data_IF_120463481765
#
_entry.id   IF_120463481765
#
_cell.length_a   1.000
_cell.length_b   1.000
_cell.length_c   1.000
_cell.angle_alpha   90.00
_cell.angle_beta   90.00
_cell.angle_gamma   90.00
#
_symmetry.space_group_name_H-M   'P 1'
#
loop_
_entity.id
_entity.type
_entity.pdbx_description
1 polymer ?
#
# COMPACT_ATOMS: atom_id res chain seq x y z
N UNK A 1 -9.32 46.02 -9.05
CA UNK A 1 -9.19 44.86 -9.23
C UNK A 1 -8.39 44.07 -8.15
N UNK A 2 -9.04 42.87 -7.48
CA UNK A 2 -8.60 42.45 -6.51
C UNK A 2 -7.33 41.59 -7.12
N UNK A 3 -6.21 41.79 -5.63
CA UNK A 3 -5.13 40.63 -5.60
C UNK A 3 -5.15 39.82 -5.33
N UNK A 4 -4.31 38.64 -5.63
CA UNK A 4 -3.23 38.09 -5.13
C UNK A 4 -3.84 36.63 -4.04
N UNK A 5 -4.04 35.65 -4.77
CA UNK A 5 -3.89 34.43 -4.07
C UNK A 5 -3.63 34.39 -2.46
N UNK A 6 -4.18 33.59 -1.38
CA UNK A 6 -4.10 32.91 -0.52
C UNK A 6 -3.32 32.66 0.39
N UNK A 7 -2.93 33.55 1.50
CA UNK A 7 -2.23 33.65 2.79
C UNK A 7 -2.72 32.36 3.85
N UNK A 8 -2.88 31.10 3.17
CA UNK A 8 -3.65 30.03 3.83
C UNK A 8 -2.23 29.18 4.11
N UNK A 9 -1.29 29.52 5.37
CA UNK A 9 -0.73 28.01 6.04
C UNK A 9 -0.92 27.12 5.38
N UNK A 10 0.42 26.77 4.56
CA UNK A 10 0.87 24.74 4.42
C UNK A 10 1.37 24.96 5.73
N UNK A 11 0.44 23.65 6.24
CA UNK A 11 0.76 22.70 7.14
C UNK A 11 2.47 22.15 6.70
N UNK A 12 3.29 22.17 7.86
CA UNK A 12 4.81 21.80 7.84
C UNK A 12 4.68 20.53 6.76
N UNK A 13 5.25 20.38 5.93
CA UNK A 13 5.80 19.15 5.50
C UNK A 13 5.87 17.81 5.89
N UNK A 14 4.81 17.11 5.98
CA UNK A 14 5.31 15.83 7.03
C UNK A 14 6.43 15.24 6.73
N UNK A 15 6.88 14.77 7.73
CA UNK A 15 8.27 14.31 7.88
C UNK A 15 8.91 13.91 6.67
N UNK A 16 9.96 14.68 6.49
CA UNK A 16 10.56 13.89 5.31
C UNK A 16 11.66 12.99 5.40
N UNK A 17 11.11 11.26 5.50
CA UNK A 17 12.02 10.34 5.75
C UNK A 17 13.09 10.54 5.07
N UNK A 18 14.25 11.04 4.97
CA UNK A 18 15.57 11.43 4.90
C UNK A 18 16.73 10.36 4.84
N UNK A 19 15.95 9.09 5.04
CA UNK A 19 16.89 8.13 5.32
C UNK A 19 16.99 6.99 3.89
N UNK A 20 18.41 7.06 3.96
CA UNK A 20 18.61 6.15 2.80
C UNK A 20 17.82 5.06 2.49
N UNK A 21 16.81 4.87 1.87
CA UNK A 21 16.23 3.44 1.68
C UNK A 21 17.36 2.65 1.26
N UNK A 22 17.79 1.10 1.73
CA UNK A 22 18.52 0.24 1.03
C UNK A 22 17.75 -0.57 -0.08
N UNK A 23 18.38 -1.13 -1.08
CA UNK A 23 18.28 -1.94 -2.33
C UNK A 23 17.13 -2.95 -1.86
N UNK A 24 16.50 -3.47 -1.08
CA UNK A 24 15.67 -4.33 -0.37
C UNK A 24 14.13 -3.37 -0.12
N UNK A 25 14.05 -2.75 0.49
CA UNK A 25 13.55 -1.92 1.20
C UNK A 25 12.50 -0.83 -0.12
N UNK A 26 13.54 -0.89 -1.07
CA UNK A 26 12.92 0.11 -2.22
C UNK A 26 12.36 -0.94 -3.59
N UNK A 27 13.10 -2.02 -3.01
CA UNK A 27 12.68 -3.24 -4.36
C UNK A 27 10.94 -4.02 -3.44
N UNK A 28 11.18 -3.75 -2.18
CA UNK A 28 9.50 -4.32 -1.39
C UNK A 28 8.61 -3.42 -1.70
N UNK A 29 8.73 -2.07 -1.27
CA UNK A 29 7.78 -0.93 -2.21
C UNK A 29 7.10 -0.81 -3.40
N UNK A 30 8.19 -1.09 -4.74
CA UNK A 30 8.11 -0.91 -5.70
C UNK A 30 6.96 -2.42 -6.35
N UNK A 31 7.28 -3.58 -5.71
CA UNK A 31 6.64 -4.57 -6.13
C UNK A 31 5.24 -5.10 -5.11
N UNK A 32 5.24 -4.07 -4.15
CA UNK A 32 3.72 -3.86 -3.44
C UNK A 32 3.16 -2.73 -4.47
N UNK A 33 3.38 -1.67 -4.58
CA UNK A 33 2.48 -0.84 -5.61
C UNK A 33 2.11 -1.79 -6.44
N UNK A 34 3.47 -2.07 -7.36
CA UNK A 34 3.06 -3.01 -8.76
C UNK A 34 1.86 -3.95 -8.71
N UNK A 35 1.68 -4.80 -7.42
CA UNK A 35 0.47 -5.96 -7.06
C UNK A 35 -0.60 -5.00 -6.90
N UNK A 36 -0.36 -4.07 -6.27
CA UNK A 36 -1.45 -3.28 -5.32
C UNK A 36 -1.99 -2.68 -6.89
N UNK A 37 -1.52 -1.90 -7.68
CA UNK A 37 -1.92 -1.62 -8.75
C UNK A 37 -2.40 -2.32 -9.71
N UNK A 38 -2.31 -3.63 -10.10
CA UNK A 38 -2.44 -4.63 -10.38
C UNK A 38 -3.99 -5.25 -10.44
N UNK A 39 -3.68 -5.13 -8.96
CA UNK A 39 -5.10 -5.70 -8.49
C UNK A 39 -6.45 -4.76 -8.93
N UNK A 40 -6.07 -3.27 -8.20
CA UNK A 40 -6.99 -2.54 -7.85
C UNK A 40 -7.30 -2.06 -9.53
N UNK A 41 -7.06 -2.32 -10.67
CA UNK A 41 -7.24 -2.38 -12.29
C UNK A 41 -7.67 -3.40 -12.99
N UNK A 42 -7.99 -4.84 -11.90
CA UNK A 42 -8.44 -5.94 -12.07
C UNK A 42 -7.62 -7.06 -14.21
N UNK A 43 -6.38 -6.50 -13.37
CA UNK A 43 -5.35 -7.15 -14.46
C UNK A 43 -4.75 -8.27 -13.42
N UNK A 44 -4.66 -8.41 -12.17
CA UNK A 44 -4.34 -9.52 -11.65
C UNK A 44 -5.27 -9.93 -10.30
N UNK A 45 -5.87 -11.38 -10.39
CA UNK A 45 -6.36 -11.30 -9.34
C UNK A 45 -5.83 -11.79 -7.62
N UNK A 46 -6.03 -11.43 -6.79
CA UNK A 46 -5.47 -12.01 -5.13
C UNK A 46 -5.22 -13.67 -5.13
N UNK A 47 -4.43 -14.44 -5.11
CA UNK A 47 -4.22 -15.49 -4.98
C UNK A 47 -4.74 -15.99 -3.43
N UNK A 48 -5.09 -17.06 -3.10
CA UNK A 48 -5.86 -17.83 -2.28
C UNK A 48 -5.28 -18.79 -1.65
N UNK A 49 -5.29 -18.86 0.01
CA UNK A 49 -4.25 -20.25 0.16
C UNK A 49 -5.52 -21.98 0.10
N UNK A 50 -4.23 -22.66 -0.38
CA UNK A 50 -5.30 -23.92 -1.04
C UNK A 50 -5.37 -24.87 0.47
N UNK A 51 -4.81 -24.73 1.90
CA UNK A 51 -4.68 -25.70 2.89
C UNK A 51 -5.11 -25.13 4.20
N UNK A 52 -6.05 -25.30 5.00
CA UNK A 52 -6.28 -24.50 6.29
C UNK A 52 -5.13 -24.14 7.12
N UNK A 53 -3.41 -24.48 7.30
CA UNK A 53 -2.65 -24.51 7.97
C UNK A 53 -2.31 -23.02 7.83
N UNK A 54 -2.13 -22.80 6.38
CA UNK A 54 -1.67 -21.54 5.76
C UNK A 54 -3.28 -20.32 6.21
N UNK A 55 -4.16 -20.65 5.66
CA UNK A 55 -5.00 -20.30 6.37
C UNK A 55 -5.39 -19.75 7.30
N UNK A 56 -5.04 -20.68 8.40
CA UNK A 56 -4.87 -19.88 10.01
C UNK A 56 -4.20 -19.66 10.16
N UNK A 57 -2.73 -19.26 9.91
CA UNK A 57 -1.71 -18.64 10.23
C UNK A 57 -2.04 -16.84 9.00
N UNK A 58 -2.56 -16.53 8.32
CA UNK A 58 -2.84 -15.92 7.58
C UNK A 58 -3.35 -14.43 8.07
N UNK A 59 -2.79 -12.98 8.10
CA UNK A 59 -3.20 -11.82 8.46
C UNK A 59 -4.47 -11.49 7.92
N UNK A 60 -4.69 -12.08 6.87
CA UNK A 60 -6.40 -11.43 6.56
C UNK A 60 -7.66 -12.24 7.08
N UNK A 61 -7.35 -13.33 7.75
CA UNK A 61 -8.03 -14.60 7.75
C UNK A 61 -9.22 -14.31 8.77
N UNK A 62 -9.57 -13.18 9.72
CA UNK A 62 -10.64 -12.91 10.06
C UNK A 62 -11.25 -11.96 9.27
N UNK A 63 -11.37 -11.27 8.15
CA UNK A 63 -11.98 -11.02 7.02
C UNK A 63 -11.64 -11.39 5.49
N UNK A 64 -11.69 -12.28 5.21
CA UNK A 64 -10.80 -13.43 4.13
C UNK A 64 -12.36 -14.39 3.99
N UNK A 65 -13.13 -13.75 3.45
CA UNK A 65 -14.27 -14.28 3.00
C UNK A 65 -14.03 -15.90 2.06
N UNK A 66 -13.03 -15.92 1.27
CA UNK A 66 -12.30 -17.67 0.78
C UNK A 66 -12.17 -18.91 2.21
N UNK A 67 -11.67 -18.14 3.12
CA UNK A 67 -11.15 -18.94 4.06
C UNK A 67 -11.63 -20.16 4.24
N UNK A 68 -11.04 -21.33 4.19
CA UNK A 68 -10.96 -22.62 4.49
C UNK A 68 -10.78 -23.42 6.26
#
# INVERSE_FOLDING_TARGET
MPKGVTEGKTKEPHKIFSEIQDSFSLHYLHTSLETFASIAVNLTEPEHHNNKRKCDSCNLKSVCGFRI
#
